data_IF_246890275211
#
_entry.id   IF_246890275211
#
_cell.length_a   1.000
_cell.length_b   1.000
_cell.length_c   1.000
_cell.angle_alpha   90.00
_cell.angle_beta   90.00
_cell.angle_gamma   90.00
#
_symmetry.space_group_name_H-M   'P 1'
#
loop_
_entity.id
_entity.type
_entity.pdbx_description
1 polymer ?
#
# COMPACT_ATOMS: atom_id res chain seq x y z
N UNK A 1 -42.32 22.91 49.09
CA UNK A 1 -41.76 21.79 49.53
C UNK A 1 -43.07 20.79 50.00
N UNK A 2 -42.62 19.48 49.09
CA UNK A 2 -43.56 17.99 49.33
C UNK A 2 -42.95 17.49 48.01
N UNK A 3 -42.30 16.52 47.37
CA UNK A 3 -41.56 15.97 47.71
C UNK A 3 -42.43 14.63 46.64
N UNK A 4 -41.84 13.89 45.45
CA UNK A 4 -41.50 12.58 45.12
C UNK A 4 -43.00 11.74 44.85
N UNK A 5 -43.47 11.63 43.41
CA UNK A 5 -42.46 10.60 42.68
C UNK A 5 -42.75 10.83 41.14
N UNK A 6 -42.19 10.24 39.79
CA UNK A 6 -41.99 9.18 39.48
C UNK A 6 -41.61 9.36 37.86
N UNK A 7 -41.37 8.90 37.38
CA UNK A 7 -40.69 8.15 36.31
C UNK A 7 -39.51 8.66 35.18
N UNK A 8 -38.65 8.47 35.25
CA UNK A 8 -37.20 8.14 34.77
C UNK A 8 -37.48 7.43 33.15
N UNK A 9 -37.46 8.02 32.11
CA UNK A 9 -37.00 7.20 31.18
C UNK A 9 -35.43 7.56 30.39
N UNK A 10 -34.57 6.79 30.14
CA UNK A 10 -33.22 7.18 30.14
C UNK A 10 -32.51 7.34 28.26
N UNK A 11 -32.41 8.33 27.62
CA UNK A 11 -32.03 8.32 26.26
C UNK A 11 -31.34 6.62 25.94
N UNK A 12 -32.17 6.00 25.23
CA UNK A 12 -31.83 4.54 24.64
C UNK A 12 -30.74 5.03 23.77
N UNK A 13 -29.07 4.72 23.58
CA UNK A 13 -27.85 4.23 22.70
C UNK A 13 -28.06 3.53 22.13
N UNK A 14 -28.80 3.37 21.11
CA UNK A 14 -28.59 2.26 19.80
C UNK A 14 -27.14 2.56 19.13
N UNK A 15 -25.98 0.98 19.89
CA UNK A 15 -25.16 0.69 19.63
C UNK A 15 -25.31 0.25 18.20
N UNK A 16 -25.37 0.59 17.11
CA UNK A 16 -24.93 -0.08 15.70
C UNK A 16 -23.78 -0.76 15.48
N UNK A 17 -23.82 -2.21 16.35
CA UNK A 17 -22.56 -2.84 15.58
C UNK A 17 -22.19 -2.88 14.15
N UNK A 18 -21.45 -1.85 13.58
CA UNK A 18 -20.66 -2.34 12.52
C UNK A 18 -19.45 -3.07 12.40
N UNK A 19 -20.50 -4.34 11.99
CA UNK A 19 -19.88 -5.45 11.53
C UNK A 19 -18.83 -5.21 10.24
N UNK A 20 -17.78 -4.90 10.81
CA UNK A 20 -16.06 -4.97 9.95
C UNK A 20 -16.98 -6.08 9.17
N UNK A 21 -16.54 -6.69 7.73
CA UNK A 21 -16.42 -7.60 7.28
C UNK A 21 -14.98 -7.63 6.63
N UNK A 22 -14.38 -8.42 7.24
CA UNK A 22 -12.76 -8.84 6.45
C UNK A 22 -12.87 -8.82 4.81
N UNK A 23 -12.62 -7.67 4.83
CA UNK A 23 -12.32 -6.99 3.48
C UNK A 23 -11.11 -8.33 2.94
N UNK A 24 -11.29 -9.30 1.92
CA UNK A 24 -10.57 -9.90 1.49
C UNK A 24 -9.35 -9.02 1.24
N UNK A 25 -7.87 -8.77 1.64
CA UNK A 25 -7.06 -8.47 1.36
C UNK A 25 -5.96 -9.37 0.03
N UNK A 26 -6.95 -8.45 -1.18
CA UNK A 26 -5.18 -7.73 -2.03
C UNK A 26 -4.83 -7.87 -0.80
N UNK A 27 -3.37 -8.06 -0.69
CA UNK A 27 -2.25 -7.92 0.88
C UNK A 27 -2.07 -6.76 -0.43
N UNK A 28 -2.59 -5.60 0.66
CA UNK A 28 -2.45 -4.32 0.35
C UNK A 28 -1.11 -3.92 0.49
N UNK A 29 -0.19 -3.92 -0.63
CA UNK A 29 1.27 -3.66 -0.67
C UNK A 29 1.73 -1.90 -1.32
N UNK A 30 0.76 -1.08 -0.93
CA UNK A 30 1.12 0.10 -1.52
C UNK A 30 2.41 0.53 -1.51
N UNK A 31 3.20 0.17 -0.97
CA UNK A 31 4.44 0.58 -1.21
C UNK A 31 5.72 -0.48 -2.31
N UNK A 32 5.15 -1.31 -1.72
CA UNK A 32 5.64 -2.28 -3.06
C UNK A 32 5.54 -2.39 -4.33
N UNK A 33 4.21 -1.48 -4.88
CA UNK A 33 3.25 -1.14 -6.28
C UNK A 33 4.17 0.28 -6.29
N UNK A 34 3.90 1.23 -5.74
CA UNK A 34 4.73 1.99 -5.65
C UNK A 34 6.17 2.31 -5.79
N UNK A 35 7.58 1.43 -5.20
CA UNK A 35 8.11 1.19 -5.46
C UNK A 35 8.64 0.67 -6.99
N UNK A 36 8.13 -0.33 -7.21
CA UNK A 36 7.54 -0.59 -8.54
C UNK A 36 7.76 0.28 -9.46
N UNK A 37 6.91 1.05 -9.67
CA UNK A 37 6.21 2.34 -10.61
C UNK A 37 7.20 3.02 -10.72
N UNK A 38 8.12 3.41 -9.44
CA UNK A 38 9.17 4.41 -9.51
C UNK A 38 10.53 3.59 -9.99
N UNK A 39 10.88 2.38 -10.17
CA UNK A 39 12.09 1.83 -10.79
C UNK A 39 11.41 1.93 -12.49
N UNK A 40 10.46 1.55 -12.32
CA UNK A 40 10.02 1.83 -14.33
C UNK A 40 9.63 3.04 -14.93
N UNK A 41 9.62 4.05 -13.81
CA UNK A 41 9.72 5.23 -14.58
C UNK A 41 11.56 5.59 -14.25
N UNK A 42 12.39 5.04 -13.34
CA UNK A 42 13.97 5.44 -13.07
C UNK A 42 14.29 4.46 -14.66
N UNK A 43 13.77 3.10 -15.14
CA UNK A 43 13.95 2.70 -15.65
C UNK A 43 14.24 3.16 -17.83
N UNK A 44 12.63 4.16 -17.53
CA UNK A 44 12.57 4.84 -18.83
C UNK A 44 13.64 5.61 -19.00
N UNK A 45 13.99 6.51 -17.89
CA UNK A 45 14.91 7.68 -17.87
C UNK A 45 16.10 7.37 -18.37
N UNK A 46 16.77 6.52 -17.94
CA UNK A 46 18.04 5.55 -17.95
C UNK A 46 18.01 4.85 -19.47
N UNK A 47 16.64 4.40 -20.31
CA UNK A 47 17.05 3.98 -21.65
C UNK A 47 16.93 5.46 -22.07
N UNK A 48 15.95 6.20 -22.04
CA UNK A 48 16.17 7.49 -23.26
C UNK A 48 17.73 8.66 -22.94
N UNK A 49 18.53 8.27 -21.54
CA UNK A 49 19.61 9.09 -21.59
C UNK A 49 20.65 9.25 -22.37
N UNK A 50 21.00 9.55 -23.32
CA UNK A 50 22.15 9.80 -23.96
C UNK A 50 23.17 10.22 -22.88
N UNK A 51 25.02 10.14 -23.84
CA UNK A 51 25.40 8.73 -23.75
C UNK A 51 25.88 8.31 -22.79
N UNK A 52 26.19 6.59 -22.75
CA UNK A 52 26.86 5.63 -21.50
C UNK A 52 27.22 6.63 -20.14
N UNK A 53 27.86 7.75 -19.95
CA UNK A 53 28.51 8.44 -19.02
C UNK A 53 29.55 7.85 -18.16
N UNK A 54 30.21 6.87 -19.22
CA UNK A 54 31.74 6.01 -18.73
C UNK A 54 31.15 4.94 -18.15
N UNK A 55 29.98 4.06 -18.40
CA UNK A 55 29.54 3.06 -18.20
C UNK A 55 28.27 3.01 -17.18
N UNK A 56 28.53 4.30 -16.01
CA UNK A 56 27.18 4.34 -15.42
C UNK A 56 26.03 4.06 -15.97
N UNK A 57 25.54 5.04 -17.41
CA UNK A 57 24.11 4.72 -17.29
C UNK A 57 23.86 2.99 -17.46
N UNK A 58 24.84 2.37 -18.40
CA UNK A 58 24.30 1.00 -18.37
C UNK A 58 24.37 0.13 -17.18
N UNK A 59 25.27 0.50 -16.45
CA UNK A 59 25.08 0.07 -14.74
C UNK A 59 23.91 0.43 -13.84
N UNK A 60 23.51 1.37 -14.47
CA UNK A 60 22.82 2.14 -13.55
C UNK A 60 21.07 1.11 -13.46
N UNK A 61 21.25 1.09 -15.24
CA UNK A 61 20.13 0.54 -16.12
C UNK A 61 20.36 -1.20 -15.66
N UNK A 62 21.14 -1.94 -15.25
CA UNK A 62 21.24 -3.24 -14.86
C UNK A 62 20.76 -3.10 -13.28
N UNK A 63 21.38 -2.21 -12.74
CA UNK A 63 20.50 -2.55 -11.07
C UNK A 63 19.25 -2.23 -10.91
N UNK A 64 18.57 -1.65 -11.80
CA UNK A 64 16.84 -0.82 -11.66
C UNK A 64 16.55 -2.41 -12.21
N UNK A 65 17.00 -2.92 -13.13
CA UNK A 65 16.27 -4.45 -13.84
C UNK A 65 16.01 -5.32 -12.72
N UNK A 66 17.20 -5.42 -12.53
CA UNK A 66 17.30 -6.53 -10.89
C UNK A 66 16.57 -6.04 -9.55
N UNK A 67 16.04 -4.83 -9.46
CA UNK A 67 15.52 -4.04 -8.57
C UNK A 67 13.92 -4.54 -8.77
N UNK A 68 13.61 -4.30 -9.57
CA UNK A 68 12.44 -4.56 -10.63
C UNK A 68 11.99 -6.13 -10.32
N UNK A 69 12.60 -7.18 -10.51
CA UNK A 69 12.71 -8.32 -10.60
C UNK A 69 12.62 -9.01 -9.27
N UNK A 70 13.17 -8.27 -7.73
CA UNK A 70 13.03 -8.61 -6.59
C UNK A 70 11.88 -7.52 -5.67
N UNK A 71 11.96 -6.64 -6.48
CA UNK A 71 9.69 -6.20 -6.56
C UNK A 71 8.67 -6.97 -6.91
N UNK A 72 8.88 -7.56 -7.90
CA UNK A 72 8.14 -8.70 -8.79
C UNK A 72 8.15 -9.58 -7.72
N UNK A 73 8.78 -10.30 -7.32
CA UNK A 73 8.91 -11.37 -6.81
C UNK A 73 7.99 -11.52 -5.27
N UNK A 74 8.75 -9.75 -4.79
CA UNK A 74 8.15 -10.08 -3.27
C UNK A 74 6.79 -10.08 -3.38
N UNK A 75 6.17 -8.71 -3.88
CA UNK A 75 4.87 -8.95 -4.51
C UNK A 75 4.27 -10.09 -4.96
N UNK A 76 4.65 -11.12 -5.66
CA UNK A 76 4.32 -12.25 -5.55
C UNK A 76 4.36 -13.31 -4.85
N UNK A 77 5.50 -13.06 -3.16
CA UNK A 77 5.55 -14.13 -2.48
C UNK A 77 4.39 -13.65 -1.69
N UNK A 78 4.11 -12.46 -1.49
CA UNK A 78 2.84 -12.01 -0.36
C UNK A 78 1.22 -12.05 -1.05
N UNK A 79 1.49 -12.28 -2.63
CA UNK A 79 -0.03 -13.18 -3.10
C UNK A 79 -0.01 -14.80 -2.91
N UNK A 80 0.91 -15.25 -2.26
CA UNK A 80 0.92 -16.78 -2.17
C UNK A 80 1.09 -16.88 -0.91
N UNK A 81 1.43 -16.17 0.08
CA UNK A 81 1.72 -16.44 1.40
C UNK A 81 0.92 -15.18 2.82
#
# INVERSE_FOLDING_TARGET
>A
MTRREMLAAAPALGIVAAVALPATAKADQPHMDAALDHLRAARKELTDAAPDKGGHRGNALRLVNNAITEVERGIGYAKRH
#
